data_IF_768568295927
#
_entry.id   IF_768568295927
#
_cell.length_a   1.000
_cell.length_b   1.000
_cell.length_c   1.000
_cell.angle_alpha   90.00
_cell.angle_beta   90.00
_cell.angle_gamma   90.00
#
_symmetry.space_group_name_H-M   'P 1'
#
loop_
_entity.id
_entity.type
_entity.pdbx_description
1 polymer ?
#
# COMPACT_ATOMS: atom_id res chain seq x y z
N UNK A 1 -46.29 17.60 -121.60
CA UNK A 1 -45.82 16.19 -121.77
C UNK A 1 -44.70 15.18 -121.04
N UNK A 2 -45.05 13.98 -120.18
CA UNK A 2 -44.48 13.62 -119.96
C UNK A 2 -43.07 12.75 -119.98
N UNK A 3 -42.10 12.27 -119.14
CA UNK A 3 -40.92 11.65 -120.04
C UNK A 3 -41.55 10.08 -120.40
N UNK A 4 -42.05 9.94 -119.68
CA UNK A 4 -43.00 8.29 -120.80
C UNK A 4 -43.48 8.55 -121.61
N UNK A 5 -44.22 9.33 -121.92
CA UNK A 5 -44.73 9.50 -122.88
C UNK A 5 -43.49 10.12 -124.35
N UNK A 6 -42.98 10.48 -123.86
CA UNK A 6 -41.85 10.87 -124.89
C UNK A 6 -40.68 9.45 -125.47
N UNK A 7 -41.15 8.63 -124.72
CA UNK A 7 -40.32 7.60 -124.62
C UNK A 7 -41.12 6.54 -125.99
N UNK A 8 -42.45 6.39 -125.73
CA UNK A 8 -43.28 5.75 -126.72
C UNK A 8 -42.99 6.37 -127.86
N UNK A 9 -43.59 7.91 -128.01
CA UNK A 9 -42.98 8.25 -129.47
C UNK A 9 -41.67 7.76 -129.98
N UNK A 10 -40.80 8.13 -128.99
CA UNK A 10 -39.48 7.54 -129.47
C UNK A 10 -39.29 6.14 -130.20
N UNK A 11 -39.80 5.46 -129.69
CA UNK A 11 -40.06 4.05 -129.91
C UNK A 11 -40.86 3.75 -130.80
N UNK A 12 -42.14 4.32 -130.84
CA UNK A 12 -42.96 4.56 -132.66
C UNK A 12 -42.04 4.90 -133.58
N UNK A 13 -41.19 5.66 -133.49
CA UNK A 13 -40.19 6.71 -134.36
C UNK A 13 -39.17 5.79 -134.71
N UNK A 14 -38.91 5.20 -133.68
CA UNK A 14 -37.95 3.89 -134.21
C UNK A 14 -38.33 2.70 -134.88
N UNK A 15 -39.18 2.51 -134.51
CA UNK A 15 -40.12 1.48 -135.54
C UNK A 15 -40.31 1.81 -136.66
N UNK A 16 -40.61 3.12 -136.77
CA UNK A 16 -41.40 3.26 -138.20
C UNK A 16 -39.97 3.54 -139.26
N UNK A 17 -38.51 4.00 -138.58
CA UNK A 17 -37.34 4.29 -139.13
C UNK A 17 -36.67 2.69 -139.27
N UNK A 18 -36.90 1.32 -138.60
CA UNK A 18 -36.62 0.36 -138.64
C UNK A 18 -37.64 0.24 -140.16
N UNK A 19 -38.31 0.20 -140.38
CA UNK A 19 -39.64 -0.29 -141.41
C UNK A 19 -38.69 0.54 -142.59
N UNK A 20 -37.75 1.69 -142.94
CA UNK A 20 -37.38 2.78 -143.76
C UNK A 20 -37.98 3.57 -143.91
N UNK A 21 -39.07 4.06 -143.14
CA UNK A 21 -39.68 4.98 -142.98
C UNK A 21 -38.27 6.90 -143.75
N UNK A 22 -38.95 7.66 -144.52
CA UNK A 22 -37.90 8.43 -144.79
C UNK A 22 -38.03 9.67 -143.64
N UNK A 23 -36.66 10.28 -144.06
CA UNK A 23 -36.65 11.40 -142.79
C UNK A 23 -37.75 12.66 -142.69
N UNK A 24 -38.64 13.13 -143.49
CA UNK A 24 -39.76 13.49 -143.46
C UNK A 24 -40.86 13.25 -142.81
N UNK A 25 -41.02 12.09 -143.48
CA UNK A 25 -42.38 10.99 -142.57
C UNK A 25 -42.25 10.98 -141.15
N UNK A 26 -40.83 10.57 -140.65
CA UNK A 26 -40.79 10.55 -139.25
C UNK A 26 -40.82 12.12 -138.54
N UNK A 27 -40.59 13.40 -139.09
CA UNK A 27 -40.57 14.59 -138.68
C UNK A 27 -42.03 15.12 -138.81
N UNK A 28 -43.16 14.81 -139.78
CA UNK A 28 -44.74 14.53 -139.64
C UNK A 28 -45.02 13.83 -138.99
N UNK A 29 -44.58 12.48 -138.37
CA UNK A 29 -45.39 11.73 -137.57
C UNK A 29 -45.23 12.18 -136.08
N UNK A 30 -43.87 12.57 -135.76
CA UNK A 30 -43.40 13.43 -134.39
C UNK A 30 -44.42 14.93 -135.06
N UNK A 31 -44.91 15.64 -135.28
CA UNK A 31 -45.71 16.43 -135.49
C UNK A 31 -47.09 16.15 -135.42
N UNK A 32 -47.88 15.04 -135.79
CA UNK A 32 -48.81 14.62 -135.27
C UNK A 32 -48.85 14.45 -134.27
N UNK A 33 -48.01 13.46 -133.56
CA UNK A 33 -48.28 12.82 -131.87
C UNK A 33 -48.10 13.77 -131.17
N UNK A 34 -46.96 15.19 -131.30
CA UNK A 34 -47.37 16.33 -130.41
C UNK A 34 -48.26 16.98 -130.54
N UNK A 35 -48.90 17.25 -131.76
CA UNK A 35 -50.07 17.97 -131.80
C UNK A 35 -51.52 17.46 -131.27
N UNK A 36 -51.62 16.57 -131.71
CA UNK A 36 -53.26 16.04 -131.67
C UNK A 36 -53.23 15.16 -130.34
N UNK A 37 -52.15 14.40 -129.94
CA UNK A 37 -52.51 13.40 -129.00
C UNK A 37 -51.81 14.33 -127.49
N UNK A 38 -50.62 14.83 -127.41
CA UNK A 38 -50.10 15.55 -126.50
C UNK A 38 -50.72 16.97 -126.15
N UNK A 39 -51.17 17.57 -127.45
CA UNK A 39 -51.45 19.49 -127.20
C UNK A 39 -50.19 19.97 -127.20
N UNK A 40 -48.85 19.47 -127.58
CA UNK A 40 -48.07 19.96 -127.67
C UNK A 40 -47.70 20.69 -128.98
N UNK A 41 -47.57 22.32 -129.25
CA UNK A 41 -46.96 23.10 -130.64
C UNK A 41 -45.46 22.28 -131.00
N UNK A 42 -45.43 21.67 -132.29
CA UNK A 42 -44.15 21.01 -133.12
C UNK A 42 -43.52 22.22 -133.24
N UNK A 43 -42.16 22.39 -132.44
CA UNK A 43 -40.85 23.25 -132.43
C UNK A 43 -39.94 22.56 -132.93
N UNK A 44 -38.44 22.91 -133.08
CA UNK A 44 -37.68 22.53 -134.14
C UNK A 44 -36.67 21.34 -132.59
N UNK A 45 -36.82 21.91 -131.67
CA UNK A 45 -36.24 21.49 -130.72
C UNK A 45 -36.79 19.87 -130.11
N UNK A 46 -38.27 19.96 -129.87
CA UNK A 46 -38.91 19.00 -129.21
C UNK A 46 -38.72 17.73 -130.85
N UNK A 47 -39.46 18.20 -132.31
CA UNK A 47 -39.00 17.64 -133.25
C UNK A 47 -37.68 16.76 -133.46
N UNK A 48 -36.86 17.65 -133.07
CA UNK A 48 -35.06 16.86 -133.12
C UNK A 48 -34.84 16.09 -132.06
N UNK A 49 -35.22 16.24 -130.49
CA UNK A 49 -35.00 15.77 -129.78
C UNK A 49 -36.00 13.99 -130.12
N UNK A 50 -37.03 13.64 -130.64
CA UNK A 50 -38.15 12.62 -130.89
C UNK A 50 -37.54 12.19 -131.95
N UNK A 51 -37.27 12.58 -133.10
CA UNK A 51 -36.62 12.08 -134.01
C UNK A 51 -35.49 11.35 -133.95
N UNK A 52 -34.46 12.10 -133.51
CA UNK A 52 -32.93 11.56 -133.42
C UNK A 52 -32.38 12.50 -135.16
N UNK A 53 -32.48 12.74 -135.93
CA UNK A 53 -32.07 12.70 -137.20
C UNK A 53 -33.20 14.07 -138.08
N UNK A 54 -32.04 14.60 -138.71
CA UNK A 54 -32.40 15.84 -139.45
C UNK A 54 -31.69 17.00 -139.07
N UNK A 55 -31.17 17.98 -140.28
CA UNK A 55 -30.01 19.40 -140.61
C UNK A 55 -31.24 20.18 -139.96
N UNK A 56 -30.83 21.36 -139.41
CA UNK A 56 -31.21 22.48 -138.58
C UNK A 56 -32.17 23.46 -139.79
N UNK A 57 -32.02 23.23 -140.93
CA UNK A 57 -32.80 23.87 -141.60
C UNK A 57 -33.78 23.04 -142.22
N UNK A 58 -33.96 21.72 -142.44
CA UNK A 58 -34.89 20.93 -143.02
C UNK A 58 -35.94 20.39 -141.78
N UNK A 59 -36.07 20.68 -140.71
CA UNK A 59 -37.15 20.42 -139.57
C UNK A 59 -38.08 21.19 -139.71
N UNK A 60 -37.61 22.65 -139.61
CA UNK A 60 -38.80 23.90 -140.10
C UNK A 60 -39.70 23.83 -141.01
N UNK A 61 -38.98 23.22 -142.42
CA UNK A 61 -40.08 22.95 -143.52
C UNK A 61 -40.83 22.26 -143.57
N UNK A 62 -40.44 21.24 -142.26
CA UNK A 62 -41.44 20.02 -142.62
C UNK A 62 -42.37 20.28 -141.46
N UNK A 63 -42.36 21.29 -140.59
CA UNK A 63 -43.14 21.68 -139.51
C UNK A 63 -44.23 22.37 -140.22
N UNK A 64 -43.54 23.32 -141.05
CA UNK A 64 -44.14 24.39 -142.22
C UNK A 64 -45.21 24.01 -142.91
N UNK A 65 -44.83 22.72 -143.79
CA UNK A 65 -45.81 21.77 -144.53
C UNK A 65 -47.07 21.05 -143.50
N UNK A 66 -46.60 20.36 -142.43
CA UNK A 66 -47.77 19.81 -141.28
C UNK A 66 -48.42 21.24 -140.98
N UNK A 67 -48.20 21.72 -140.69
CA UNK A 67 -49.26 23.41 -140.79
C UNK A 67 -49.89 23.93 -142.07
N UNK A 68 -49.20 24.19 -142.72
CA UNK A 68 -50.10 23.90 -144.14
C UNK A 68 -51.26 22.91 -144.30
N UNK A 69 -50.88 21.81 -144.09
CA UNK A 69 -51.50 20.63 -144.47
C UNK A 69 -52.83 20.74 -142.88
N UNK A 70 -52.67 20.79 -141.94
CA UNK A 70 -53.67 21.25 -140.89
C UNK A 70 -54.46 21.92 -141.36
N UNK A 71 -54.20 23.41 -141.70
CA UNK A 71 -54.95 24.25 -141.99
C UNK A 71 -55.61 24.23 -142.98
N UNK A 72 -54.99 23.65 -144.25
CA UNK A 72 -56.15 22.84 -145.30
C UNK A 72 -57.04 21.46 -144.77
N UNK A 73 -56.77 21.19 -143.99
CA UNK A 73 -57.88 19.95 -143.49
C UNK A 73 -58.46 20.64 -142.65
N UNK A 74 -58.09 21.59 -141.68
CA UNK A 74 -59.55 22.13 -140.95
C UNK A 74 -59.98 23.26 -141.52
N UNK A 75 -59.92 23.65 -143.02
CA UNK A 75 -60.87 24.62 -143.44
C UNK A 75 -62.46 24.18 -143.45
N UNK A 76 -63.33 25.07 -142.36
CA UNK A 76 -64.41 25.35 -142.74
C UNK A 76 -64.34 26.83 -143.79
N UNK A 77 -64.20 26.36 -144.85
CA UNK A 77 -64.21 27.65 -146.77
C UNK A 77 -65.38 28.36 -145.89
N UNK A 78 -65.19 29.45 -144.99
CA UNK A 78 -66.21 30.55 -145.28
C UNK A 78 -65.01 31.35 -146.79
N UNK A 79 -65.61 30.98 -147.57
CA UNK A 79 -64.66 31.63 -148.91
C UNK A 79 -65.61 32.96 -148.61
N UNK A 80 -64.05 33.88 -149.09
CA UNK A 80 -63.82 35.21 -148.49
C UNK A 80 -64.96 35.81 -149.80
N UNK A 81 -66.38 35.99 -150.14
CA UNK A 81 -67.03 37.01 -150.68
C UNK A 81 -67.86 37.50 -149.20
N UNK A 82 -67.52 38.81 -149.47
CA UNK A 82 -68.45 39.90 -148.47
C UNK A 82 -69.75 39.55 -147.97
N UNK A 83 -69.51 39.09 -146.66
CA UNK A 83 -70.33 38.62 -145.78
C UNK A 83 -71.66 39.83 -146.36
N UNK A 84 -73.12 39.51 -146.28
CA UNK A 84 -73.91 40.59 -146.70
C UNK A 84 -73.66 41.49 -144.58
N UNK A 85 -74.05 42.82 -144.42
CA UNK A 85 -73.73 43.46 -143.44
C UNK A 85 -74.81 43.09 -142.66
N UNK A 86 -76.17 42.33 -143.15
CA UNK A 86 -76.74 42.03 -142.08
C UNK A 86 -76.53 41.02 -141.20
N UNK A 87 -75.80 39.99 -141.66
CA UNK A 87 -75.33 38.72 -141.26
C UNK A 87 -73.76 39.00 -140.52
N UNK A 88 -73.37 40.15 -140.80
CA UNK A 88 -71.65 40.40 -139.75
C UNK A 88 -72.86 40.94 -138.15
N UNK A 89 -73.65 41.70 -138.53
CA UNK A 89 -74.33 42.29 -137.32
C UNK A 89 -74.91 41.21 -136.56
N UNK A 90 -75.75 40.30 -137.35
CA UNK A 90 -76.23 39.06 -136.26
C UNK A 90 -74.99 38.12 -136.01
N UNK A 91 -74.26 37.88 -136.62
CA UNK A 91 -72.61 37.29 -136.18
C UNK A 91 -72.28 37.75 -134.93
N UNK A 92 -71.99 38.91 -135.22
CA UNK A 92 -71.34 39.77 -133.89
C UNK A 92 -72.06 39.89 -132.64
N UNK A 93 -73.69 40.38 -132.66
CA UNK A 93 -74.42 40.32 -131.59
C UNK A 93 -74.59 38.78 -130.70
N UNK A 94 -74.38 37.45 -131.96
CA UNK A 94 -74.38 35.71 -130.63
C UNK A 94 -72.95 36.06 -130.57
N UNK A 95 -71.71 36.19 -131.07
CA UNK A 95 -70.53 36.10 -130.09
C UNK A 95 -70.91 36.69 -129.18
N UNK A 96 -70.98 38.27 -129.41
CA UNK A 96 -70.96 38.85 -128.06
C UNK A 96 -71.90 38.02 -126.64
N UNK A 97 -73.43 37.68 -127.38
CA UNK A 97 -74.39 37.12 -126.32
C UNK A 97 -73.39 35.84 -125.13
N UNK A 98 -72.69 35.35 -126.96
CA UNK A 98 -71.60 33.92 -125.95
C UNK A 98 -70.46 34.31 -125.26
N UNK A 99 -70.08 35.52 -125.37
CA UNK A 99 -69.03 36.03 -124.65
C UNK A 99 -69.62 36.91 -123.33
N UNK A 100 -70.66 37.26 -123.34
CA UNK A 100 -70.92 37.94 -122.06
C UNK A 100 -71.78 37.18 -121.20
N UNK A 101 -72.28 35.61 -121.70
CA UNK A 101 -72.71 34.61 -121.22
C UNK A 101 -71.42 33.69 -120.65
N UNK A 102 -70.41 33.87 -121.19
CA UNK A 102 -69.29 33.20 -120.95
C UNK A 102 -68.80 33.59 -119.83
N UNK A 103 -68.44 35.03 -119.42
CA UNK A 103 -68.09 36.32 -118.76
C UNK A 103 -68.72 36.25 -117.17
N UNK A 104 -70.23 36.35 -117.46
CA UNK A 104 -71.14 36.32 -116.42
C UNK A 104 -70.71 34.83 -115.59
N UNK A 105 -70.73 33.21 -116.24
CA UNK A 105 -70.45 31.74 -115.57
C UNK A 105 -69.19 32.00 -115.53
N UNK A 106 -67.93 32.58 -115.99
CA UNK A 106 -66.61 32.85 -114.67
C UNK A 106 -66.65 33.36 -114.15
N UNK A 107 -67.64 34.61 -113.73
CA UNK A 107 -67.51 35.45 -112.69
C UNK A 107 -68.16 35.02 -111.39
N UNK A 108 -69.24 34.06 -112.02
CA UNK A 108 -69.62 33.11 -110.58
C UNK A 108 -69.36 32.42 -110.03
N UNK A 109 -68.58 31.32 -111.24
CA UNK A 109 -67.93 30.13 -110.67
C UNK A 109 -66.43 30.83 -109.42
N UNK A 110 -65.93 31.90 -110.13
CA UNK A 110 -64.91 32.90 -109.48
C UNK A 110 -65.70 33.34 -107.87
N UNK A 111 -66.64 33.74 -108.05
CA UNK A 111 -67.47 34.23 -107.31
C UNK A 111 -67.29 32.77 -105.99
N UNK A 112 -67.96 31.74 -106.41
CA UNK A 112 -68.73 30.61 -105.93
C UNK A 112 -67.36 30.00 -104.83
N UNK A 113 -66.07 29.65 -105.79
CA UNK A 113 -64.23 29.53 -105.72
C UNK A 113 -63.86 30.03 -104.41
N UNK A 114 -63.96 31.56 -103.88
CA UNK A 114 -63.66 32.70 -103.46
C UNK A 114 -64.67 32.99 -101.95
N UNK A 115 -66.04 32.03 -102.05
CA UNK A 115 -66.66 31.40 -101.00
C UNK A 115 -66.09 30.28 -100.54
N UNK A 116 -65.78 29.66 -101.13
CA UNK A 116 -65.00 28.02 -100.71
C UNK A 116 -63.74 28.04 -99.94
N UNK A 117 -63.09 28.57 -100.57
CA UNK A 117 -61.83 29.39 -100.62
C UNK A 117 -61.74 30.01 -98.79
N UNK A 118 -62.61 31.11 -98.65
CA UNK A 118 -62.87 31.33 -97.58
C UNK A 118 -63.40 30.60 -96.44
N UNK A 119 -64.09 29.88 -96.75
CA UNK A 119 -64.78 28.82 -95.83
C UNK A 119 -63.68 28.08 -95.28
N UNK A 120 -63.10 27.67 -96.31
CA UNK A 120 -61.82 26.31 -95.68
C UNK A 120 -60.93 26.94 -95.31
N UNK A 121 -60.61 28.39 -95.07
CA UNK A 121 -59.65 29.12 -94.87
C UNK A 121 -60.19 29.53 -92.78
N UNK A 122 -61.33 29.24 -92.85
CA UNK A 122 -62.31 29.79 -92.02
C UNK A 122 -62.12 28.14 -91.14
N UNK A 123 -62.23 27.44 -91.60
CA UNK A 123 -62.13 25.85 -90.69
C UNK A 123 -61.40 25.34 -90.53
N UNK A 124 -59.73 25.74 -91.37
CA UNK A 124 -58.59 25.35 -91.17
C UNK A 124 -57.64 26.02 -90.06
N UNK A 125 -58.26 27.61 -90.28
CA UNK A 125 -57.73 28.78 -88.55
C UNK A 125 -58.40 28.17 -87.22
N UNK A 126 -59.77 27.65 -87.77
CA UNK A 126 -60.48 27.06 -86.57
C UNK A 126 -59.96 25.79 -85.79
N UNK A 127 -59.66 24.89 -86.84
CA UNK A 127 -58.91 23.87 -86.35
C UNK A 127 -57.57 23.94 -85.34
N UNK A 128 -56.89 24.70 -86.11
CA UNK A 128 -55.40 25.62 -85.95
C UNK A 128 -55.64 26.41 -83.99
N UNK A 129 -56.41 26.80 -84.02
CA UNK A 129 -56.88 27.65 -82.98
C UNK A 129 -57.14 26.57 -81.62
N UNK A 130 -58.19 25.53 -82.11
CA UNK A 130 -58.91 24.19 -81.19
C UNK A 130 -57.20 23.70 -81.03
N UNK A 131 -56.48 22.88 -81.92
CA UNK A 131 -55.24 22.21 -81.56
C UNK A 131 -54.25 22.77 -81.03
N UNK A 132 -54.46 24.35 -80.93
CA UNK A 132 -53.30 25.48 -79.86
C UNK A 132 -53.65 25.21 -78.25
N UNK A 133 -54.88 26.15 -78.17
CA UNK A 133 -55.71 25.30 -77.41
C UNK A 133 -55.49 24.22 -76.39
N UNK A 134 -55.48 23.02 -76.98
CA UNK A 134 -55.52 21.46 -76.72
C UNK A 134 -54.09 21.30 -76.12
N UNK A 135 -52.99 22.00 -76.75
CA UNK A 135 -51.76 21.80 -76.86
C UNK A 135 -51.41 22.47 -75.72
N UNK A 136 -51.43 24.07 -75.21
CA UNK A 136 -51.64 24.32 -74.81
C UNK A 136 -52.08 24.01 -72.95
N UNK A 137 -53.33 23.59 -73.14
CA UNK A 137 -54.09 22.51 -72.02
C UNK A 137 -53.00 21.59 -71.70
N UNK A 138 -52.78 20.78 -72.49
CA UNK A 138 -51.75 19.78 -72.24
C UNK A 138 -50.49 19.81 -71.34
N UNK A 139 -49.76 21.10 -72.15
CA UNK A 139 -48.69 21.09 -71.78
C UNK A 139 -48.80 21.89 -70.05
N UNK A 140 -49.64 22.54 -70.03
CA UNK A 140 -49.92 23.04 -68.40
C UNK A 140 -50.13 21.79 -67.97
N UNK A 141 -51.20 20.62 -68.15
CA UNK A 141 -51.01 19.25 -66.75
C UNK A 141 -49.67 19.20 -66.68
N UNK A 142 -48.85 19.01 -68.10
CA UNK A 142 -47.65 18.52 -67.88
C UNK A 142 -46.75 19.02 -67.01
N UNK A 143 -47.11 20.35 -67.08
CA UNK A 143 -45.83 20.95 -66.06
C UNK A 143 -46.34 20.99 -64.50
N UNK A 144 -47.77 20.93 -64.48
CA UNK A 144 -48.33 20.78 -62.95
C UNK A 144 -47.79 18.73 -62.62
N UNK A 145 -47.86 18.32 -63.63
CA UNK A 145 -47.19 17.00 -63.33
C UNK A 145 -46.07 16.84 -62.80
N UNK A 146 -45.33 17.11 -63.88
CA UNK A 146 -44.04 17.56 -63.16
C UNK A 146 -43.42 18.32 -61.72
N UNK A 147 -44.30 19.50 -61.61
CA UNK A 147 -44.28 20.32 -60.42
C UNK A 147 -44.46 19.48 -59.53
N UNK A 148 -45.66 18.89 -59.56
CA UNK A 148 -45.84 17.68 -58.32
C UNK A 148 -44.85 16.58 -58.14
N UNK A 149 -44.31 15.84 -58.80
CA UNK A 149 -43.24 15.36 -59.04
C UNK A 149 -41.81 15.30 -58.34
N UNK A 150 -41.63 16.79 -58.70
CA UNK A 150 -40.47 17.33 -58.25
C UNK A 150 -40.67 17.99 -57.00
N UNK A 151 -41.54 18.53 -56.52
CA UNK A 151 -41.55 18.28 -55.39
C UNK A 151 -42.12 17.46 -54.24
N UNK A 152 -42.75 16.14 -54.41
CA UNK A 152 -43.03 14.89 -54.03
C UNK A 152 -41.20 14.14 -53.78
N UNK A 153 -40.59 14.17 -55.06
CA UNK A 153 -39.12 13.98 -54.87
C UNK A 153 -38.43 14.57 -53.92
N UNK A 154 -38.29 15.80 -53.69
CA UNK A 154 -37.79 16.83 -52.69
C UNK A 154 -38.26 16.46 -50.97
N UNK A 155 -39.95 16.16 -51.09
CA UNK A 155 -39.88 15.95 -49.51
C UNK A 155 -39.52 14.33 -49.72
N UNK A 156 -39.69 12.90 -50.35
CA UNK A 156 -38.90 12.21 -49.89
C UNK A 156 -37.17 12.26 -49.85
N UNK A 157 -36.86 12.77 -50.52
CA UNK A 157 -35.22 13.48 -50.29
C UNK A 157 -35.26 13.53 -49.09
N UNK A 158 -35.91 15.25 -48.15
CA UNK A 158 -36.34 15.29 -47.11
C UNK A 158 -36.41 13.71 -46.12
N UNK A 159 -37.26 13.35 -45.76
CA UNK A 159 -37.63 12.02 -45.29
C UNK A 159 -36.53 10.83 -45.11
N UNK A 160 -35.97 11.04 -46.24
CA UNK A 160 -35.06 9.63 -46.33
C UNK A 160 -33.79 10.46 -45.73
N UNK A 161 -33.34 11.83 -45.75
CA UNK A 161 -32.35 12.34 -44.25
C UNK A 161 -32.83 12.47 -43.70
N UNK A 162 -34.06 13.03 -43.39
CA UNK A 162 -34.66 12.72 -41.74
C UNK A 162 -34.32 11.54 -40.67
N UNK A 163 -34.57 10.24 -41.86
CA UNK A 163 -34.52 8.77 -41.59
C UNK A 163 -33.17 8.58 -41.30
N UNK A 164 -32.08 8.90 -42.10
CA UNK A 164 -30.89 8.53 -41.57
C UNK A 164 -30.33 9.14 -40.81
N UNK A 165 -30.30 10.70 -40.67
CA UNK A 165 -30.31 11.65 -39.37
C UNK A 165 -30.55 10.70 -38.13
N UNK A 166 -32.00 10.21 -38.04
CA UNK A 166 -32.82 9.63 -36.75
C UNK A 166 -31.89 8.02 -36.54
N UNK A 167 -31.42 7.36 -37.26
CA UNK A 167 -30.84 6.43 -37.56
C UNK A 167 -29.85 5.84 -37.40
N UNK A 168 -28.66 7.57 -37.64
CA UNK A 168 -27.29 7.51 -36.95
C UNK A 168 -27.10 8.03 -35.39
N UNK A 169 -27.92 8.58 -35.06
CA UNK A 169 -28.41 9.27 -33.86
C UNK A 169 -29.13 7.68 -33.02
N UNK A 170 -29.58 6.65 -33.25
CA UNK A 170 -30.28 5.88 -32.56
C UNK A 170 -29.09 4.49 -32.72
N UNK A 171 -28.14 4.53 -34.07
CA UNK A 171 -26.62 3.59 -33.43
C UNK A 171 -25.86 4.90 -32.75
N UNK A 172 -25.58 5.80 -32.40
CA UNK A 172 -25.04 6.45 -31.42
C UNK A 172 -25.18 6.06 -29.76
N UNK A 173 -26.50 6.12 -30.08
CA UNK A 173 -27.54 5.98 -28.80
C UNK A 173 -27.21 4.35 -27.95
N UNK A 174 -27.14 3.65 -28.76
CA UNK A 174 -27.16 2.22 -28.37
C UNK A 174 -25.43 1.74 -28.62
N UNK A 175 -24.63 2.07 -28.72
CA UNK A 175 -23.45 2.51 -28.58
C UNK A 175 -22.98 2.66 -27.43
N UNK A 176 -23.28 4.02 -27.13
CA UNK A 176 -23.52 4.50 -25.67
C UNK A 176 -23.94 3.40 -24.43
N UNK A 177 -25.35 2.96 -24.50
CA UNK A 177 -25.88 1.87 -23.88
C UNK A 177 -24.90 0.51 -23.36
N UNK A 178 -24.77 0.01 -24.96
CA UNK A 178 -23.04 -1.16 -24.70
C UNK A 178 -22.15 -0.83 -24.10
N UNK A 179 -21.55 0.24 -24.03
CA UNK A 179 -20.19 0.84 -23.35
C UNK A 179 -21.02 0.79 -21.72
N UNK A 180 -21.75 1.74 -21.48
CA UNK A 180 -22.73 1.88 -20.23
C UNK A 180 -22.74 0.48 -19.35
N UNK A 181 -23.47 -0.82 -20.30
CA UNK A 181 -23.60 -1.70 -19.72
C UNK A 181 -22.20 -2.51 -19.40
N UNK A 182 -21.30 -2.09 -19.99
CA UNK A 182 -19.97 -2.66 -20.04
C UNK A 182 -19.21 -2.25 -18.89
N UNK A 183 -19.30 -1.03 -18.46
CA UNK A 183 -18.63 -0.37 -17.51
C UNK A 183 -19.43 -0.69 -16.44
N UNK A 184 -20.81 -1.27 -16.32
CA UNK A 184 -21.39 -1.38 -14.92
C UNK A 184 -21.22 -2.51 -15.01
N UNK A 185 -20.77 -3.72 -15.34
CA UNK A 185 -20.45 -5.36 -16.00
C UNK A 185 -18.97 -5.12 -14.76
N UNK A 186 -18.12 -4.21 -15.87
CA UNK A 186 -17.16 -3.87 -14.71
C UNK A 186 -16.96 -3.30 -13.57
N UNK A 187 -17.87 -3.04 -12.94
CA UNK A 187 -17.88 -2.26 -11.71
C UNK A 187 -18.53 -3.35 -10.53
N UNK A 188 -19.59 -3.81 -11.20
CA UNK A 188 -20.31 -5.21 -10.37
C UNK A 188 -18.88 -6.50 -10.20
N UNK A 189 -18.04 -6.39 -11.28
CA UNK A 189 -17.28 -7.87 -10.66
C UNK A 189 -16.32 -6.72 -9.81
N UNK A 190 -15.70 -5.47 -9.77
CA UNK A 190 -14.56 -4.71 -8.87
C UNK A 190 -15.50 -5.14 -7.18
N UNK A 191 -16.80 -4.62 -7.50
CA UNK A 191 -17.40 -4.38 -5.92
C UNK A 191 -17.59 -6.08 -5.56
N UNK A 192 -17.80 -6.78 -6.37
CA UNK A 192 -17.92 -8.81 -5.97
C UNK A 192 -16.44 -8.99 -4.92
N UNK A 193 -15.21 -8.66 -6.32
CA UNK A 193 -13.89 -8.82 -5.83
C UNK A 193 -13.43 -8.56 -4.07
N UNK A 194 -13.67 -7.01 -3.92
CA UNK A 194 -13.72 -5.88 -2.86
C UNK A 194 -14.36 -6.36 -1.55
N UNK A 195 -15.65 -7.20 -2.06
CA UNK A 195 -16.64 -8.15 -1.28
C UNK A 195 -16.06 -9.02 -0.40
N UNK A 196 -15.68 -9.71 -1.20
CA UNK A 196 -14.64 -11.06 -1.21
C UNK A 196 -13.61 -10.89 -0.16
N UNK A 197 -12.86 -9.70 -0.40
CA UNK A 197 -11.04 -9.12 -0.08
C UNK A 197 -11.95 -8.73 1.52
N UNK A 198 -12.92 -8.08 1.53
CA UNK A 198 -13.61 -7.58 2.88
C UNK A 198 -13.81 -8.78 3.72
N UNK A 199 -14.66 -9.70 3.62
CA UNK A 199 -14.65 -10.78 3.71
C UNK A 199 -13.59 -11.90 4.39
N UNK A 200 -12.71 -11.90 3.45
CA UNK A 200 -11.60 -12.73 3.96
C UNK A 200 -10.64 -12.10 4.70
N UNK A 201 -10.68 -10.67 5.14
CA UNK A 201 -9.87 -9.61 6.09
C UNK A 201 -10.58 -10.03 7.29
N UNK A 202 -11.84 -10.19 7.63
CA UNK A 202 -12.53 -10.27 8.42
C UNK A 202 -12.42 -11.20 8.87
N UNK A 203 -12.46 -12.38 8.01
CA UNK A 203 -12.11 -14.15 8.84
C UNK A 203 -10.76 -14.21 9.30
N UNK A 204 -9.50 -13.56 8.79
CA UNK A 204 -8.31 -13.45 8.73
C UNK A 204 -8.31 -12.27 10.15
N UNK A 205 -8.47 -11.64 10.09
CA UNK A 205 -8.91 -11.12 11.63
C UNK A 205 -9.14 -11.44 12.71
N UNK A 206 -10.37 -12.27 12.53
CA UNK A 206 -11.40 -13.02 13.77
C UNK A 206 -10.20 -14.10 14.01
N UNK A 207 -9.80 -15.02 13.24
CA UNK A 207 -8.91 -16.06 13.71
C UNK A 207 -7.22 -15.56 14.13
N UNK A 208 -6.50 -14.35 13.63
CA UNK A 208 -5.92 -13.57 14.48
C UNK A 208 -6.09 -13.34 15.75
N UNK A 209 -6.86 -12.86 16.16
CA UNK A 209 -7.68 -11.72 17.29
C UNK A 209 -7.85 -13.49 18.25
N UNK A 210 -8.51 -14.30 17.94
CA UNK A 210 -8.59 -15.75 18.45
C UNK A 210 -7.11 -15.97 18.96
N UNK A 211 -6.43 -16.11 17.77
CA UNK A 211 -5.04 -16.85 18.45
C UNK A 211 -4.49 -16.18 19.34
N UNK A 212 -4.23 -14.79 19.28
CA UNK A 212 -3.59 -14.27 20.44
C UNK A 212 -4.22 -13.88 21.38
N UNK A 213 -5.45 -14.04 21.56
CA UNK A 213 -6.27 -13.96 22.75
C UNK A 213 -5.64 -15.73 23.05
N UNK A 214 -5.82 -16.71 22.87
CA UNK A 214 -5.57 -17.91 23.66
C UNK A 214 -3.69 -17.95 23.79
N UNK A 215 -3.04 -16.94 22.54
CA UNK A 215 -1.31 -17.25 23.55
C UNK A 215 -1.44 -16.50 24.61
N UNK A 216 -2.13 -15.42 24.50
CA UNK A 216 -2.12 -14.42 26.30
C UNK A 216 -2.57 -15.11 27.33
N UNK A 217 -3.64 -15.73 26.73
CA UNK A 217 -4.37 -16.94 27.89
C UNK A 217 -3.63 -17.82 28.58
N UNK A 218 -2.77 -18.69 27.46
CA UNK A 218 -1.50 -19.60 27.72
C UNK A 218 -0.08 -18.82 28.69
N UNK A 219 0.11 -18.17 28.10
CA UNK A 219 0.96 -17.16 28.64
C UNK A 219 0.50 -16.69 29.60
N UNK A 220 -0.28 -16.57 30.59
CA UNK A 220 -1.02 -16.04 32.04
C UNK A 220 -0.85 -17.21 32.97
N UNK A 221 -1.31 -18.09 32.08
CA UNK A 221 -1.49 -19.36 32.72
C UNK A 221 0.14 -19.80 33.26
N UNK A 222 0.72 -19.85 32.59
CA UNK A 222 2.44 -20.21 32.37
C UNK A 222 3.12 -19.44 33.49
N UNK A 223 2.51 -18.05 33.42
CA UNK A 223 3.15 -16.91 34.12
C UNK A 223 2.97 -17.32 35.51
N UNK A 224 1.61 -17.80 35.39
CA UNK A 224 1.08 -17.82 37.15
C UNK A 224 1.45 -19.45 37.80
N UNK A 225 1.26 -20.32 36.88
CA UNK A 225 1.69 -21.68 37.10
C UNK A 225 3.39 -21.51 37.46
N UNK A 226 4.68 -20.46 37.20
CA UNK A 226 5.67 -19.92 38.11
C UNK A 226 5.72 -19.76 39.03
N UNK A 227 5.10 -18.36 38.63
CA UNK A 227 4.74 -17.14 40.25
C UNK A 227 3.74 -17.88 41.44
N UNK A 228 3.14 -18.65 41.42
CA UNK A 228 2.43 -19.06 42.34
C UNK A 228 3.11 -19.86 43.09
N UNK A 229 4.23 -21.12 43.13
CA UNK A 229 4.89 -21.95 43.64
C UNK A 229 5.84 -20.74 44.75
N UNK A 230 6.48 -20.09 43.89
CA UNK A 230 7.46 -19.02 44.41
C UNK A 230 7.31 -17.72 45.24
N UNK A 231 5.84 -17.21 45.27
CA UNK A 231 5.10 -17.13 46.16
C UNK A 231 4.98 -17.60 47.20
N UNK A 232 4.63 -18.72 47.81
CA UNK A 232 5.01 -19.39 48.66
C UNK A 232 5.62 -19.63 49.30
N UNK A 233 6.56 -20.08 48.21
CA UNK A 233 8.35 -20.52 49.14
C UNK A 233 8.53 -19.00 49.45
N UNK A 234 8.33 -17.61 48.88
CA UNK A 234 9.14 -16.33 49.45
C UNK A 234 8.07 -16.39 50.87
N UNK A 235 6.53 -16.80 51.18
CA UNK A 235 5.69 -16.70 52.51
C UNK A 235 6.58 -17.71 53.46
N UNK A 236 6.75 -19.17 52.64
CA UNK A 236 7.71 -19.81 54.07
C UNK A 236 9.16 -19.32 54.13
N UNK A 237 9.48 -18.67 53.09
CA UNK A 237 10.83 -17.85 53.45
C UNK A 237 10.72 -16.80 54.78
N UNK A 238 9.67 -16.24 54.55
CA UNK A 238 9.22 -15.05 55.49
C UNK A 238 8.39 -15.66 56.68
N UNK A 239 8.34 -16.60 56.69
CA UNK A 239 7.31 -17.27 58.23
C UNK A 239 9.01 -17.96 58.74
N UNK A 240 10.01 -18.36 58.42
CA UNK A 240 11.00 -19.08 58.74
C UNK A 240 11.92 -18.26 59.49
N UNK A 241 12.13 -16.80 58.49
CA UNK A 241 12.94 -15.49 58.66
C UNK A 241 12.16 -14.63 60.01
N UNK A 242 11.00 -14.98 59.95
CA UNK A 242 10.31 -14.33 61.51
C UNK A 242 10.24 -15.09 62.68
N UNK A 243 10.06 -16.58 62.26
CA UNK A 243 10.68 -16.72 64.02
C UNK A 243 12.11 -17.24 64.10
N UNK A 244 13.18 -17.27 63.01
CA UNK A 244 14.27 -17.36 62.92
C UNK A 244 15.03 -15.91 64.37
N UNK A 245 14.09 -14.74 63.62
CA UNK A 245 14.59 -13.57 64.38
C UNK A 245 14.19 -13.83 65.12
N UNK A 246 12.85 -14.26 65.82
CA UNK A 246 11.78 -14.53 67.44
C UNK A 246 12.63 -14.92 67.69
N UNK A 247 13.34 -16.82 67.50
CA UNK A 247 14.76 -17.20 67.76
C UNK A 247 15.79 -16.23 68.52
N UNK A 248 16.58 -15.89 67.78
CA UNK A 248 17.42 -14.80 68.18
C UNK A 248 17.10 -13.70 69.03
N UNK A 249 15.88 -12.87 69.30
CA UNK A 249 15.86 -12.29 70.10
C UNK A 249 15.51 -13.24 71.60
N UNK A 250 15.00 -14.27 71.63
CA UNK A 250 14.58 -15.50 72.73
C UNK A 250 16.34 -15.26 73.35
N UNK A 251 17.43 -15.53 72.38
CA UNK A 251 18.63 -16.29 72.96
C UNK A 251 19.14 -14.99 73.30
N UNK A 252 19.25 -13.90 72.97
CA UNK A 252 19.50 -12.50 73.16
C UNK A 252 19.01 -12.10 74.24
N UNK A 253 17.93 -12.57 74.91
CA UNK A 253 17.22 -12.59 76.09
C UNK A 253 17.56 -13.35 76.76
N UNK A 254 17.77 -14.81 76.82
CA UNK A 254 18.75 -15.66 77.56
C UNK A 254 20.38 -15.66 77.74
N UNK A 255 20.94 -14.99 76.54
CA UNK A 255 22.23 -14.65 76.62
C UNK A 255 22.29 -13.38 78.06
N UNK A 256 21.73 -12.52 77.73
CA UNK A 256 21.32 -11.15 78.60
C UNK A 256 20.89 -11.66 80.30
N UNK A 257 20.02 -12.52 79.95
CA UNK A 257 19.86 -13.47 81.82
C UNK A 257 21.00 -14.32 81.86
N UNK A 258 21.73 -14.52 81.29
CA UNK A 258 23.21 -15.59 81.56
C UNK A 258 24.27 -14.61 82.24
N UNK A 259 23.99 -12.81 81.33
CA UNK A 259 25.29 -12.28 81.72
C UNK A 259 24.52 -11.79 82.71
N UNK A 260 23.41 -11.25 82.81
CA UNK A 260 22.67 -10.58 84.72
C UNK A 260 22.93 -11.62 85.62
N UNK A 261 22.85 -12.73 85.42
CA UNK A 261 23.10 -14.00 86.61
C UNK A 261 25.18 -14.26 86.86
N UNK A 262 25.46 -13.82 85.77
CA UNK A 262 26.88 -13.98 85.44
C UNK A 262 27.91 -12.95 86.24
N UNK A 263 26.99 -11.75 86.25
CA UNK A 263 27.33 -10.23 86.99
C UNK A 263 26.85 -10.38 88.41
N UNK A 264 26.10 -10.78 88.61
CA UNK A 264 25.63 -10.93 90.26
C UNK A 264 26.11 -12.22 90.53
N UNK A 265 26.56 -13.40 90.08
CA UNK A 265 27.79 -14.09 91.03
C UNK A 265 29.37 -13.45 90.72
N UNK A 266 29.33 -12.62 89.96
CA UNK A 266 30.69 -11.82 89.78
C UNK A 266 30.96 -10.69 91.18
N UNK A 267 29.42 -9.91 91.31
CA UNK A 267 29.38 -9.20 92.70
C UNK A 267 29.23 -10.05 93.78
N UNK A 268 28.93 -10.93 94.23
CA UNK A 268 29.06 -11.82 95.25
C UNK A 268 30.17 -12.68 95.24
N UNK A 269 30.99 -12.93 94.36
CA UNK A 269 32.73 -13.33 94.28
C UNK A 269 32.98 -11.95 94.93
N UNK A 270 33.01 -10.71 94.31
CA UNK A 270 33.86 -9.71 94.49
C UNK A 270 33.74 -9.26 96.35
N UNK A 271 32.45 -9.65 96.61
CA UNK A 271 31.85 -9.04 97.62
C UNK A 271 32.27 -10.19 98.82
N UNK A 272 32.80 -11.14 98.56
CA UNK A 272 33.81 -11.94 99.71
C UNK A 272 35.00 -12.27 99.11
N UNK A 273 35.31 -11.68 97.81
CA UNK A 273 36.81 -11.04 98.15
C UNK A 273 37.05 -9.92 98.94
N UNK A 274 36.56 -9.00 98.84
CA UNK A 274 36.53 -7.92 99.82
C UNK A 274 36.88 -8.80 101.27
N UNK A 275 35.98 -9.05 101.67
CA UNK A 275 35.72 -10.21 103.14
C UNK A 275 37.11 -10.79 103.17
N UNK A 276 37.49 -11.34 102.13
CA UNK A 276 38.95 -12.05 102.31
C UNK A 276 39.99 -11.33 102.68
N UNK A 277 40.04 -10.23 102.06
CA UNK A 277 41.22 -8.70 101.64
C UNK A 277 40.88 -8.28 103.21
N UNK A 278 39.75 -8.08 104.06
CA UNK A 278 39.69 -7.50 105.03
C UNK A 278 40.19 -8.71 106.19
N UNK A 279 40.02 -10.01 106.00
CA UNK A 279 40.39 -10.85 106.84
C UNK A 279 41.94 -10.96 106.59
N UNK A 280 42.41 -10.73 105.72
CA UNK A 280 43.87 -10.70 105.26
C UNK A 280 44.65 -9.38 106.29
N UNK A 281 44.02 -8.44 106.20
CA UNK A 281 44.60 -7.71 106.86
C UNK A 281 44.08 -7.16 108.27
N UNK A 282 43.38 -8.18 109.14
CA UNK A 282 43.20 -8.62 109.98
C UNK A 282 44.32 -9.78 110.35
N UNK A 283 44.70 -10.79 109.67
CA UNK A 283 45.69 -11.19 110.12
C UNK A 283 46.99 -10.62 109.98
N UNK A 284 47.48 -9.52 109.42
CA UNK A 284 48.64 -9.22 109.43
C UNK A 284 49.03 -8.34 110.36
N UNK A 285 47.48 -7.80 111.26
CA UNK A 285 47.48 -7.10 112.37
C UNK A 285 47.67 -7.58 113.50
N UNK A 286 47.15 -8.71 113.53
CA UNK A 286 47.46 -9.62 114.50
C UNK A 286 48.79 -10.47 114.59
N UNK A 287 49.70 -10.47 113.05
CA UNK A 287 50.64 -10.74 112.84
C UNK A 287 51.99 -9.69 113.42
N UNK A 288 51.33 -8.55 113.38
CA UNK A 288 52.44 -7.25 113.81
C UNK A 288 52.20 -6.88 115.17
N UNK A 289 51.19 -7.61 116.05
CA UNK A 289 51.27 -7.62 117.44
C UNK A 289 51.75 -8.47 118.20
N UNK A 290 51.79 -9.88 117.63
CA UNK A 290 53.24 -10.83 118.07
C UNK A 290 54.48 -10.51 117.89
N UNK A 291 54.78 -9.67 116.91
CA UNK A 291 56.22 -9.57 116.79
C UNK A 291 56.42 -7.92 117.58
N UNK A 292 55.80 -7.29 117.89
CA UNK A 292 55.59 -6.04 119.43
C UNK A 292 56.17 -6.73 120.53
N UNK A 293 55.60 -7.75 120.89
CA UNK A 293 55.39 -8.10 122.31
C UNK A 293 56.89 -9.24 122.62
N UNK A 294 57.23 -9.55 121.70
CA UNK A 294 58.86 -9.83 121.46
C UNK A 294 59.68 -9.26 122.13
N UNK A 295 60.03 -8.51 121.23
CA UNK A 295 61.43 -7.50 121.84
C UNK A 295 61.69 -6.28 122.71
N UNK A 296 59.94 -6.44 123.61
CA UNK A 296 60.51 -5.65 125.01
C UNK A 296 60.77 -6.57 126.21
N UNK A 297 61.44 -7.91 126.16
CA UNK A 297 62.00 -8.84 127.23
C UNK A 297 63.11 -9.55 126.71
N UNK A 298 64.12 -8.81 126.70
CA UNK A 298 65.17 -9.38 126.86
C UNK A 298 66.74 -8.80 127.47
N UNK A 299 67.31 -9.46 128.13
CA UNK A 299 68.53 -8.90 129.38
C UNK A 299 69.64 -8.12 128.60
N UNK A 300 69.82 -7.25 128.87
CA UNK A 300 71.19 -6.10 127.96
C UNK A 300 72.28 -7.37 128.53
N UNK A 301 73.27 -7.37 127.31
CA UNK A 301 74.43 -8.48 127.52
C UNK A 301 76.01 -8.10 128.25
N UNK A 302 75.55 -6.70 129.04
CA UNK A 302 76.49 -6.26 129.48
C UNK A 302 76.52 -6.73 130.83
N UNK A 303 75.38 -6.80 131.48
CA UNK A 303 74.77 -7.10 132.62
C UNK A 303 75.05 -8.71 133.05
N UNK A 304 74.63 -9.13 131.82
CA UNK A 304 74.62 -10.67 131.81
C UNK A 304 76.49 -11.40 132.11
N UNK A 305 77.30 -10.42 131.52
CA UNK A 305 78.82 -11.28 131.82
C UNK A 305 79.09 -10.70 133.17
N UNK A 306 78.58 -9.50 133.38
CA UNK A 306 79.15 -9.11 134.74
C UNK A 306 78.78 -9.68 136.06
N UNK A 307 77.17 -10.27 136.10
CA UNK A 307 76.73 -11.32 136.58
C UNK A 307 77.81 -12.65 136.74
N UNK A 308 77.48 -12.90 135.71
CA UNK A 308 78.48 -14.00 135.36
C UNK A 308 79.98 -14.05 136.01
N UNK A 309 80.69 -13.12 135.86
CA UNK A 309 82.02 -12.71 136.76
C UNK A 309 82.15 -12.46 137.94
N UNK A 310 80.50 -12.23 138.42
CA UNK A 310 80.97 -11.96 140.19
C UNK A 310 80.37 -13.64 140.89
N UNK A 311 79.70 -14.30 140.09
CA UNK A 311 79.27 -15.39 140.23
C UNK A 311 80.61 -16.65 140.24
N UNK A 312 81.01 -16.09 139.78
CA UNK A 312 82.51 -17.18 139.27
C UNK A 312 83.55 -17.00 140.39
N UNK A 313 83.46 -15.72 140.62
CA UNK A 313 84.25 -15.07 141.62
C UNK A 313 83.56 -15.64 143.04
N UNK A 314 82.63 -16.00 143.31
CA UNK A 314 82.43 -16.47 144.46
C UNK A 314 81.84 -15.23 145.35
N UNK A 315 81.96 -14.11 144.36
CA UNK A 315 80.91 -12.86 145.46
C UNK A 315 79.22 -13.06 145.77
N UNK A 316 78.61 -14.22 144.67
CA UNK A 316 77.45 -14.36 144.72
C UNK A 316 76.72 -15.50 145.86
N UNK A 317 76.02 -15.53 146.31
CA UNK A 317 75.13 -16.69 147.20
C UNK A 317 74.91 -17.44 146.23
N UNK A 318 74.20 -18.39 146.74
CA UNK A 318 73.48 -19.82 146.31
C UNK A 318 71.93 -19.47 146.16
N UNK A 319 71.61 -18.67 146.94
CA UNK A 319 69.80 -18.16 146.96
C UNK A 319 70.06 -17.35 145.57
N UNK A 320 70.92 -16.54 145.38
CA UNK A 320 71.07 -15.03 144.35
C UNK A 320 71.43 -15.79 143.35
N UNK A 321 72.15 -16.83 143.19
CA UNK A 321 72.55 -17.71 141.92
C UNK A 321 71.16 -18.23 141.42
N UNK A 322 70.14 -18.77 142.71
CA UNK A 322 69.12 -19.83 142.15
C UNK A 322 68.43 -18.29 141.18
N UNK A 323 68.00 -17.11 141.74
CA UNK A 323 67.51 -16.21 141.58
C UNK A 323 67.18 -15.72 140.00
N UNK A 324 68.34 -15.76 139.51
CA UNK A 324 68.80 -15.46 137.93
C UNK A 324 68.34 -16.61 136.99
N UNK A 325 68.41 -18.01 137.45
CA UNK A 325 67.95 -18.82 136.57
C UNK A 325 68.84 -19.12 135.63
N UNK A 326 68.40 -19.39 134.23
CA UNK A 326 68.66 -19.75 132.89
C UNK A 326 69.47 -18.54 132.36
N UNK A 327 68.81 -17.31 133.02
CA UNK A 327 68.98 -15.99 132.19
C UNK A 327 70.21 -15.30 131.99
N UNK A 328 71.10 -15.94 132.41
CA UNK A 328 72.95 -15.48 132.14
C UNK A 328 73.84 -16.54 131.30
N UNK A 329 72.71 -18.07 131.13
CA UNK A 329 73.76 -19.23 130.92
C UNK A 329 74.56 -18.88 130.29
N UNK A 330 74.24 -18.63 128.95
CA UNK A 330 74.78 -18.49 127.84
C UNK A 330 76.38 -17.53 128.01
N UNK A 331 76.89 -16.61 129.05
CA UNK A 331 77.81 -16.44 129.62
C UNK A 331 78.94 -16.84 130.32
N UNK A 332 78.56 -18.31 130.82
CA UNK A 332 79.16 -19.03 131.86
C UNK A 332 79.89 -20.12 131.33
N UNK A 333 81.51 -20.07 131.48
CA UNK A 333 82.29 -20.94 130.55
C UNK A 333 82.76 -21.89 131.60
N UNK A 334 82.97 -23.11 131.20
CA UNK A 334 82.99 -24.39 132.52
C UNK A 334 84.65 -24.38 132.35
N UNK A 335 84.91 -24.82 133.32
CA UNK A 335 86.70 -25.19 134.04
C UNK A 335 86.80 -26.15 133.21
N UNK A 336 88.35 -26.08 132.46
CA UNK A 336 89.00 -26.70 132.05
C UNK A 336 89.75 -27.89 132.32
N UNK A 337 89.91 -27.50 134.31
CA UNK A 337 90.83 -28.84 134.81
C UNK A 337 89.81 -28.66 135.95
N UNK A 338 89.73 -30.10 136.55
CA UNK A 338 88.82 -30.69 138.21
C UNK A 338 90.18 -30.12 139.14
N UNK A 339 89.26 -29.00 139.79
CA UNK A 339 90.55 -28.23 141.04
C UNK A 339 90.48 -29.38 142.37
N UNK A 340 89.78 -30.43 142.24
CA UNK A 340 90.13 -31.41 143.03
C UNK A 340 91.26 -32.29 142.74
N UNK A 341 91.13 -32.87 142.02
CA UNK A 341 92.64 -34.24 141.32
C UNK A 341 93.50 -33.59 140.33
N UNK A 342 93.24 -32.43 139.46
CA UNK A 342 93.69 -31.74 138.51
C UNK A 342 93.95 -32.43 137.20
N UNK A 343 93.64 -33.76 136.99
CA UNK A 343 94.00 -34.79 136.12
C UNK A 343 92.94 -35.06 135.20
N UNK A 344 91.87 -33.95 135.24
CA UNK A 344 90.63 -34.12 133.87
C UNK A 344 89.72 -32.92 134.16
N UNK A 345 89.20 -32.77 132.79
CA UNK A 345 88.41 -31.52 132.98
C UNK A 345 86.73 -31.84 132.76
N UNK A 346 86.09 -31.22 133.82
CA UNK A 346 84.70 -31.75 134.62
C UNK A 346 83.73 -31.29 132.92
N UNK A 347 82.73 -32.34 132.69
CA UNK A 347 81.53 -32.55 131.76
C UNK A 347 80.43 -31.77 132.61
N UNK A 348 79.85 -31.14 131.48
CA UNK A 348 78.48 -30.82 132.23
C UNK A 348 77.00 -31.69 130.98
N UNK A 349 76.07 -32.18 131.79
CA UNK A 349 75.09 -32.46 131.73
C UNK A 349 74.33 -31.70 131.43
N UNK A 350 73.00 -31.80 130.75
CA UNK A 350 72.02 -31.72 130.72
C UNK A 350 70.80 -32.63 130.57
N UNK A 351 69.73 -32.43 131.75
CA UNK A 351 68.67 -33.53 131.31
C UNK A 351 67.57 -33.05 132.32
N UNK A 352 66.49 -32.70 131.16
CA UNK A 352 64.95 -32.57 131.94
C UNK A 352 65.20 -30.78 132.31
N UNK A 353 66.20 -29.80 131.69
CA UNK A 353 66.15 -28.38 132.41
C UNK A 353 66.44 -28.34 133.91
N UNK A 354 67.74 -29.23 133.86
CA UNK A 354 68.34 -29.35 135.42
C UNK A 354 70.23 -29.72 134.31
N UNK A 355 71.26 -28.95 134.87
CA UNK A 355 72.62 -29.03 135.01
C UNK A 355 73.43 -29.36 135.84
N UNK A 356 73.85 -30.56 135.42
CA UNK A 356 75.40 -31.05 136.70
C UNK A 356 76.74 -31.45 135.98
N UNK A 357 77.32 -31.10 136.30
CA UNK A 357 78.90 -31.26 136.08
C UNK A 357 79.68 -32.17 137.00
N UNK A 358 79.87 -32.58 136.43
CA UNK A 358 80.61 -34.01 136.61
C UNK A 358 81.97 -34.30 136.29
N UNK A 359 82.92 -34.43 137.07
CA UNK A 359 84.90 -34.84 136.87
C UNK A 359 85.00 -36.61 136.59
N UNK A 360 85.05 -36.94 135.28
CA UNK A 360 85.16 -38.35 135.18
C UNK A 360 86.70 -38.82 135.60
N UNK A 361 87.52 -38.27 136.53
CA UNK A 361 88.60 -39.06 137.05
C UNK A 361 88.63 -39.49 138.60
N UNK A 362 88.00 -38.58 139.56
CA UNK A 362 87.77 -38.42 141.04
C UNK A 362 86.47 -38.62 140.92
N UNK A 363 84.99 -38.78 140.20
CA UNK A 363 83.74 -39.16 140.36
C UNK A 363 83.09 -37.91 140.72
N UNK A 364 83.61 -36.72 141.23
CA UNK A 364 83.04 -35.28 142.40
C UNK A 364 82.12 -34.95 140.86
N UNK A 365 80.71 -35.10 141.77
CA UNK A 365 79.59 -34.06 141.16
C UNK A 365 79.16 -33.43 141.58
N UNK A 366 78.55 -31.69 141.58
CA UNK A 366 77.91 -30.78 141.60
C UNK A 366 76.31 -30.85 142.24
N UNK A 367 75.93 -32.27 141.52
CA UNK A 367 74.67 -32.22 141.51
C UNK A 367 73.80 -31.76 140.49
N UNK A 368 72.29 -32.24 140.32
CA UNK A 368 71.84 -31.62 139.87
C UNK A 368 71.07 -29.94 139.77
N UNK A 369 71.00 -29.17 139.72
CA UNK A 369 71.05 -27.57 139.26
C UNK A 369 70.33 -27.04 138.53
N UNK A 370 69.53 -26.34 139.19
CA UNK A 370 68.15 -25.82 138.06
C UNK A 370 68.69 -24.36 136.73
N UNK A 371 70.35 -24.32 136.80
CA UNK A 371 70.81 -23.35 136.05
C UNK A 371 72.33 -24.11 135.55
N UNK A 372 72.99 -23.70 134.37
CA UNK A 372 74.51 -23.81 134.39
C UNK A 372 75.35 -23.00 134.98
N UNK A 373 75.19 -21.53 135.68
CA UNK A 373 75.23 -20.89 136.21
C UNK A 373 75.67 -21.62 138.24
N UNK A 374 74.43 -21.89 138.05
CA UNK A 374 73.94 -22.93 139.20
C UNK A 374 75.10 -24.11 139.74
N UNK A 375 75.03 -24.74 138.47
CA UNK A 375 75.90 -26.00 138.46
C UNK A 375 77.01 -25.99 138.58
N UNK A 376 77.81 -24.64 137.89
CA UNK A 376 79.80 -24.19 138.18
C UNK A 376 79.83 -24.14 139.35
N UNK A 377 79.06 -23.42 140.26
CA UNK A 377 79.50 -22.41 141.04
C UNK A 377 79.68 -23.23 142.51
N UNK A 378 78.63 -24.51 142.39
CA UNK A 378 78.19 -25.84 143.23
C UNK A 378 79.52 -27.01 143.01
N UNK A 379 80.01 -26.65 141.97
CA UNK A 379 81.58 -27.61 141.47
C UNK A 379 82.44 -26.88 141.93
N UNK A 380 82.67 -25.51 141.78
CA UNK A 380 84.26 -25.16 142.48
C UNK A 380 84.51 -24.70 143.67
N UNK A 381 83.18 -24.72 144.48
CA UNK A 381 83.21 -24.00 145.85
C UNK A 381 83.93 -25.20 146.82
N UNK A 382 83.87 -26.98 146.40
CA UNK A 382 83.91 -27.45 147.26
C UNK A 382 85.38 -27.94 147.74
N UNK A 383 86.33 -27.39 146.81
CA UNK A 383 87.82 -27.83 146.74
C UNK A 383 88.93 -26.97 147.73
N UNK A 384 88.43 -26.58 148.42
CA UNK A 384 89.26 -25.59 149.60
C UNK A 384 89.56 -26.45 150.60
N UNK A 385 90.96 -26.57 150.99
CA UNK A 385 91.28 -27.70 152.51
C UNK A 385 91.10 -26.78 153.88
N UNK A 386 90.89 -27.58 154.41
CA UNK A 386 90.82 -27.40 156.49
C UNK A 386 91.61 -28.25 156.54
N UNK A 387 92.85 -27.39 156.84
CA UNK A 387 94.19 -28.32 158.05
C UNK A 387 93.56 -28.00 159.25
N UNK A 388 93.52 -28.15 160.35
CA UNK A 388 92.87 -28.40 161.51
C UNK A 388 93.12 -27.27 162.39
N UNK A 389 91.96 -26.95 163.10
CA UNK A 389 91.76 -26.53 164.37
C UNK A 389 90.80 -26.58 164.84
#
# INVERSE_FOLDING_TARGET
MNDEEKQVIREELQSLKAQGARRRELSLHACKRLFFDHAVRPTLANVRELTGVGSASDIPKDIEFFWERVRDTSKVRIDAGVLPPALHSTAGELLRGLYDAALAAARDELAQKRVEMQQTIAAAEQKARDAQLLYEHARAELQRHHDAWAGAALKEGESAERLATERAMARRAHEQVVLLEGRLADSETKISTLRNKVEALQTELKARTEHYAAEIKDAIANAERRVKPLLVELDTLRSAASSYQAGLREQSRKEFEHVQQLAAIKARADTLQNQLDTKSDEVDRLSRQIEQFRVQAGVPSTLGKLVADLALAGRLTHEEIASIGTAVDGFVALPSTCAACGDAEPELYEHDGRFELQCPACERTSGEAPSRLSAYNRFAAAVSPSVSG
#
